data_IF_622134812728
#
_entry.id   IF_622134812728
#
_cell.length_a   1.000
_cell.length_b   1.000
_cell.length_c   1.000
_cell.angle_alpha   90.00
_cell.angle_beta   90.00
_cell.angle_gamma   90.00
#
_symmetry.space_group_name_H-M   'P 1'
#
loop_
_entity.id
_entity.type
_entity.pdbx_description
1 polymer ?
#
# COMPACT_ATOMS: atom_id res chain seq x y z
N UNK A 1 8.32 -6.26 23.27
CA UNK A 1 8.18 -4.75 23.82
C UNK A 1 7.39 -3.73 23.62
N UNK A 2 7.15 -3.30 24.67
CA UNK A 2 6.02 -2.27 24.48
C UNK A 2 6.84 -0.98 23.91
N UNK A 3 6.43 -0.21 23.04
CA UNK A 3 7.18 1.10 22.42
C UNK A 3 6.33 2.18 22.75
N UNK A 4 7.46 3.73 23.65
CA UNK A 4 6.31 4.73 23.97
C UNK A 4 6.94 5.65 22.45
N UNK A 5 5.01 6.23 22.47
CA UNK A 5 5.59 7.61 20.86
C UNK A 5 4.65 8.58 21.66
N UNK A 6 4.49 9.58 20.93
CA UNK A 6 3.42 10.53 20.16
C UNK A 6 3.18 11.00 19.15
N UNK A 7 1.94 11.74 19.25
CA UNK A 7 1.46 12.11 17.47
C UNK A 7 1.39 13.92 17.80
N UNK A 8 1.82 13.98 16.58
CA UNK A 8 2.32 15.49 16.41
C UNK A 8 2.22 16.11 15.26
N UNK A 9 1.40 16.79 15.10
CA UNK A 9 1.27 17.61 13.94
C UNK A 9 1.66 19.75 14.14
N UNK A 10 1.20 20.72 13.48
CA UNK A 10 1.51 22.10 13.86
C UNK A 10 0.80 22.45 14.86
N UNK A 11 -0.36 21.58 15.77
CA UNK A 11 -0.46 22.32 16.74
C UNK A 11 0.65 22.27 17.99
N UNK A 12 1.15 21.01 17.93
CA UNK A 12 2.38 21.01 18.88
C UNK A 12 3.36 22.42 19.01
N UNK A 13 3.61 23.36 17.86
CA UNK A 13 4.01 24.12 17.63
C UNK A 13 5.31 23.92 17.00
N UNK A 14 6.75 25.04 17.58
CA UNK A 14 7.77 24.25 17.43
C UNK A 14 8.49 23.52 18.33
N UNK A 15 9.13 21.76 18.18
CA UNK A 15 9.07 21.36 18.80
C UNK A 15 11.05 21.19 19.13
N UNK A 16 11.39 20.96 20.08
CA UNK A 16 12.91 20.88 20.30
C UNK A 16 13.11 19.36 20.68
N UNK A 17 13.21 18.95 19.36
CA UNK A 17 13.70 17.70 19.12
C UNK A 17 14.73 17.08 19.75
N UNK A 18 15.87 17.50 19.87
CA UNK A 18 17.04 17.25 20.81
C UNK A 18 16.80 16.87 22.01
N UNK A 19 15.82 17.76 23.05
CA UNK A 19 15.60 17.73 24.07
C UNK A 19 14.00 16.02 24.27
N UNK A 20 13.66 16.17 23.11
CA UNK A 20 12.94 14.92 22.94
C UNK A 20 13.40 13.82 22.75
N UNK A 21 14.44 13.54 22.22
CA UNK A 21 14.83 12.41 21.99
C UNK A 21 15.71 11.58 23.12
N UNK A 22 15.27 10.44 23.13
CA UNK A 22 15.56 9.70 24.74
C UNK A 22 14.39 9.36 25.19
N UNK A 23 13.27 10.27 25.03
CA UNK A 23 12.13 10.33 25.66
C UNK A 23 10.90 9.59 24.82
N UNK A 24 11.14 8.99 23.66
CA UNK A 24 10.32 7.92 23.02
C UNK A 24 10.72 7.58 22.15
N UNK A 25 10.56 6.15 21.56
CA UNK A 25 11.21 5.43 20.67
C UNK A 25 10.44 5.91 19.21
N UNK A 26 9.13 6.49 19.29
CA UNK A 26 8.35 6.77 18.08
C UNK A 26 7.32 8.06 17.99
N UNK A 27 7.30 8.26 16.87
CA UNK A 27 6.56 9.33 16.44
C UNK A 27 5.40 9.18 15.34
N UNK A 28 4.38 9.60 15.35
CA UNK A 28 2.96 9.73 14.09
C UNK A 28 3.12 11.20 13.96
N UNK A 29 3.46 11.26 12.07
CA UNK A 29 3.05 12.94 12.34
C UNK A 29 1.99 13.12 11.18
N UNK A 30 1.31 14.04 11.72
CA UNK A 30 0.14 14.95 10.59
C UNK A 30 0.90 15.24 9.25
N UNK A 31 0.31 14.56 8.26
CA UNK A 31 1.05 15.35 6.70
C UNK A 31 -0.10 16.27 6.60
N UNK A 32 -1.66 15.90 6.57
CA UNK A 32 -2.42 16.72 5.77
C UNK A 32 -3.72 15.88 6.15
N UNK A 33 -4.47 16.78 5.95
CA UNK A 33 -6.05 16.76 6.44
C UNK A 33 -6.91 17.43 5.56
N UNK A 34 -8.22 16.29 5.54
CA UNK A 34 -9.40 16.55 4.23
C UNK A 34 -8.57 16.76 2.73
N UNK A 35 -9.25 17.12 1.56
CA UNK A 35 -8.79 17.43 -0.15
C UNK A 35 -7.60 18.62 0.37
N UNK A 36 -6.83 17.70 0.35
CA UNK A 36 -5.57 18.93 -0.20
C UNK A 36 -4.75 19.92 0.60
N UNK A 37 -5.23 20.08 1.82
CA UNK A 37 -4.71 20.41 2.91
C UNK A 37 -3.26 19.72 3.65
N UNK A 38 -1.88 20.06 3.27
CA UNK A 38 -0.85 19.94 3.89
C UNK A 38 -1.09 20.52 5.27
N UNK A 39 -0.42 20.23 6.34
CA UNK A 39 -0.04 20.38 7.74
C UNK A 39 1.24 21.11 7.75
N UNK A 40 1.15 22.43 8.38
CA UNK A 40 2.24 23.21 8.45
C UNK A 40 3.52 22.95 8.66
N UNK A 41 3.67 22.26 9.41
CA UNK A 41 4.87 21.73 10.15
C UNK A 41 5.48 20.47 9.91
N UNK A 42 4.36 19.46 9.34
CA UNK A 42 5.10 17.88 8.77
C UNK A 42 6.70 18.20 8.44
N UNK A 43 7.21 18.99 7.66
CA UNK A 43 7.83 18.71 6.70
C UNK A 43 9.54 18.94 7.34
N UNK A 44 8.94 20.01 8.34
CA UNK A 44 9.93 20.36 9.84
C UNK A 44 9.97 19.38 10.29
N UNK A 45 8.81 18.24 10.96
CA UNK A 45 9.10 17.82 11.80
C UNK A 45 9.55 16.35 11.41
N UNK A 46 9.28 15.82 10.24
CA UNK A 46 10.01 14.44 9.61
C UNK A 46 11.18 14.84 9.69
N UNK A 47 11.79 16.06 9.19
CA UNK A 47 13.49 15.93 8.98
C UNK A 47 14.15 16.17 10.40
N UNK A 48 13.14 16.61 11.33
CA UNK A 48 13.79 16.88 12.97
C UNK A 48 13.65 15.25 12.83
N UNK A 49 12.95 14.50 12.98
CA UNK A 49 12.94 13.37 13.73
C UNK A 49 13.76 12.07 12.81
N UNK A 50 14.40 12.54 11.65
CA UNK A 50 15.23 11.88 11.02
C UNK A 50 16.60 12.45 11.50
N UNK A 51 16.69 14.03 11.33
CA UNK A 51 17.97 14.26 12.01
C UNK A 51 18.49 13.55 13.49
N UNK A 52 17.29 13.26 14.63
CA UNK A 52 17.25 12.69 15.76
C UNK A 52 17.26 11.18 15.77
N UNK A 53 17.43 10.94 14.51
CA UNK A 53 17.21 9.40 14.66
C UNK A 53 15.88 8.33 15.19
N UNK A 54 14.98 9.07 15.40
CA UNK A 54 13.70 8.71 15.74
C UNK A 54 12.51 8.69 14.84
N UNK A 55 12.31 7.18 14.66
CA UNK A 55 11.20 6.36 13.67
C UNK A 55 9.66 7.15 13.87
N UNK A 56 9.55 7.00 12.86
CA UNK A 56 8.29 8.00 12.62
C UNK A 56 7.12 6.78 11.53
N UNK A 57 5.76 7.27 11.88
CA UNK A 57 4.77 7.13 10.75
C UNK A 57 4.29 8.45 10.77
N UNK A 58 3.34 8.25 9.66
CA UNK A 58 2.78 9.38 9.04
C UNK A 58 1.22 8.73 8.60
N UNK A 59 0.56 10.09 9.13
CA UNK A 59 -1.37 9.97 9.20
C UNK A 59 -2.12 11.16 7.96
N UNK A 60 -2.94 10.74 8.14
CA UNK A 60 -3.81 11.78 6.87
C UNK A 60 -5.44 11.82 7.69
N UNK A 61 -5.69 13.31 8.29
CA UNK A 61 -7.01 13.36 9.08
C UNK A 61 -8.15 13.08 7.79
N UNK A 62 -8.99 12.43 7.68
CA UNK A 62 -10.07 12.18 6.75
C UNK A 62 -10.95 13.11 7.10
N UNK A 63 -11.84 13.91 6.03
CA UNK A 63 -13.04 14.49 5.53
C UNK A 63 -13.95 14.00 4.65
N UNK A 64 -13.65 12.98 4.37
CA UNK A 64 -14.52 12.50 3.38
C UNK A 64 -15.64 11.54 3.74
N UNK A 65 -16.72 12.61 2.72
CA UNK A 65 -18.20 12.17 3.20
C UNK A 65 -19.05 10.84 2.14
N UNK A 66 -17.77 11.03 1.08
CA UNK A 66 -18.56 9.46 -0.16
C UNK A 66 -17.16 9.44 -0.54
N UNK A 67 -17.20 8.13 -1.21
CA UNK A 67 -16.21 7.06 -1.50
C UNK A 67 -15.50 8.21 -2.84
N UNK A 68 -15.81 9.10 -3.53
CA UNK A 68 -14.93 10.01 -4.51
C UNK A 68 -14.31 11.01 -3.62
N UNK A 69 -14.88 11.59 -3.03
CA UNK A 69 -14.00 12.57 -2.07
C UNK A 69 -12.77 11.68 -1.13
N UNK A 70 -12.75 10.29 -1.04
CA UNK A 70 -12.22 9.22 -0.21
C UNK A 70 -11.16 9.12 -1.14
N UNK A 71 -11.35 8.78 -2.65
CA UNK A 71 -9.89 8.57 -3.63
C UNK A 71 -9.18 9.71 -3.65
N UNK A 72 -9.86 11.11 -3.88
CA UNK A 72 -9.28 12.48 -3.62
C UNK A 72 -8.05 12.78 -2.33
N UNK A 73 -8.62 12.32 -1.25
CA UNK A 73 -7.96 12.38 -0.56
C UNK A 73 -6.88 11.58 -0.38
N UNK A 74 -7.19 9.83 -0.10
CA UNK A 74 -5.91 9.47 -0.69
C UNK A 74 -5.34 9.44 -1.73
N UNK A 75 -5.58 10.28 -2.87
CA UNK A 75 -4.57 10.21 -4.08
C UNK A 75 -3.76 11.57 -3.63
N UNK A 76 -3.94 12.22 -3.18
CA UNK A 76 -3.38 13.60 -2.35
C UNK A 76 -2.51 13.13 -1.17
N UNK A 77 -2.97 12.33 -0.19
CA UNK A 77 -2.07 11.58 0.83
C UNK A 77 -0.55 10.64 0.04
N UNK A 78 -0.70 10.18 -0.82
CA UNK A 78 -0.08 9.05 -1.49
C UNK A 78 0.98 10.31 -2.11
N UNK A 79 0.74 11.04 -2.89
CA UNK A 79 1.73 11.89 -3.48
C UNK A 79 3.04 12.73 -1.87
N UNK A 80 2.11 12.57 -1.10
CA UNK A 80 2.72 13.41 0.30
C UNK A 80 3.84 12.03 0.25
N UNK A 81 3.04 10.65 1.20
CA UNK A 81 4.29 9.68 1.57
C UNK A 81 5.04 9.84 0.66
N UNK A 82 4.84 9.62 -0.40
CA UNK A 82 6.11 8.49 -1.58
C UNK A 82 7.39 9.31 -1.41
N UNK A 83 7.17 10.66 -1.26
CA UNK A 83 8.52 11.04 -0.54
C UNK A 83 9.22 10.53 0.66
N UNK A 84 9.08 9.62 1.39
CA UNK A 84 9.45 9.54 2.23
C UNK A 84 9.30 8.08 3.20
N UNK A 85 10.18 7.84 4.25
CA UNK A 85 10.22 6.43 4.75
C UNK A 85 9.87 6.04 5.34
N UNK A 86 8.71 6.13 6.14
CA UNK A 86 8.00 5.93 7.63
C UNK A 86 8.25 3.97 7.92
N UNK A 87 8.78 3.90 9.13
CA UNK A 87 9.30 2.38 9.53
C UNK A 87 7.95 2.35 10.92
N UNK A 88 6.60 3.42 10.83
CA UNK A 88 5.76 2.73 11.29
C UNK A 88 4.53 3.23 10.37
N UNK A 89 3.46 2.67 10.71
CA UNK A 89 2.37 2.67 10.20
C UNK A 89 2.00 3.91 8.96
N UNK A 90 1.69 3.98 7.92
CA UNK A 90 0.77 4.75 7.42
C UNK A 90 -0.70 4.83 7.93
N UNK A 91 -1.60 5.93 7.78
CA UNK A 91 -2.35 5.85 8.95
C UNK A 91 -3.53 6.83 8.55
N UNK A 92 -4.70 6.11 8.25
CA UNK A 92 -5.80 7.28 8.00
C UNK A 92 -6.39 7.27 9.33
N UNK A 93 -6.77 8.80 9.32
CA UNK A 93 -6.95 8.86 10.63
C UNK A 93 -8.97 9.41 10.57
N UNK A 94 -9.85 9.00 11.53
CA UNK A 94 -11.47 8.98 11.09
C UNK A 94 -12.19 8.74 12.12
N UNK A 95 -12.23 10.19 12.49
CA UNK A 95 -13.08 10.89 13.13
C UNK A 95 -14.34 11.46 13.44
N UNK A 96 -14.81 11.84 14.29
CA UNK A 96 -16.30 12.82 14.33
C UNK A 96 -15.68 14.50 14.05
N UNK A 97 -16.66 14.96 12.96
CA UNK A 97 -16.87 16.03 12.60
C UNK A 97 -17.73 16.88 12.21
N UNK A 98 -17.36 18.18 12.24
CA UNK A 98 -19.03 18.88 11.61
C UNK A 98 -19.54 18.26 10.38
N UNK A 99 -18.24 17.80 9.63
CA UNK A 99 -18.45 17.38 7.80
C UNK A 99 -18.81 15.80 8.10
N UNK A 100 -18.33 14.94 8.89
CA UNK A 100 -18.22 13.56 8.99
C UNK A 100 -19.64 12.98 9.86
N UNK A 101 -19.99 13.66 10.45
CA UNK A 101 -21.27 13.44 12.14
C UNK A 101 -21.72 12.67 11.24
N UNK A 102 -22.81 13.05 10.20
CA UNK A 102 -23.67 12.66 9.31
C UNK A 102 -23.64 11.61 8.66
N UNK A 103 -22.11 10.99 8.30
CA UNK A 103 -22.54 10.19 7.03
C UNK A 103 -22.83 8.93 7.78
N UNK A 104 -23.41 8.42 6.96
CA UNK A 104 -24.09 6.66 7.60
C UNK A 104 -22.47 5.63 7.63
N UNK A 105 -23.10 4.56 8.35
CA UNK A 105 -21.98 3.91 9.03
C UNK A 105 -20.94 3.23 7.80
N UNK A 106 -22.31 2.85 6.97
CA UNK A 106 -21.53 1.61 5.25
C UNK A 106 -20.99 2.64 4.64
N UNK A 107 -21.35 4.25 4.31
CA UNK A 107 -20.44 4.70 3.68
C UNK A 107 -19.21 5.13 4.31
N UNK A 108 -19.29 5.26 5.48
CA UNK A 108 -17.91 5.83 6.34
C UNK A 108 -17.02 4.69 6.42
N UNK A 109 -17.76 3.03 6.27
CA UNK A 109 -16.52 1.44 6.22
C UNK A 109 -16.49 1.70 4.58
N UNK A 110 -17.05 1.99 3.67
CA UNK A 110 -16.81 2.55 2.20
C UNK A 110 -15.69 3.26 1.95
N UNK A 111 -15.64 4.70 2.65
CA UNK A 111 -14.22 5.52 2.72
C UNK A 111 -13.34 5.02 2.69
N UNK A 112 -13.31 4.37 4.27
CA UNK A 112 -12.18 3.66 4.64
C UNK A 112 -11.80 3.16 4.55
N UNK A 113 -12.38 1.95 3.71
CA UNK A 113 -11.87 1.05 2.97
C UNK A 113 -11.04 1.09 1.81
N UNK A 114 -11.88 2.34 0.94
CA UNK A 114 -11.36 2.50 -0.39
C UNK A 114 -9.75 3.35 0.23
N UNK A 115 -9.71 4.30 1.10
CA UNK A 115 -8.64 4.95 1.41
C UNK A 115 -7.18 4.19 1.84
N UNK A 116 -7.64 2.96 2.38
CA UNK A 116 -6.90 2.04 3.10
C UNK A 116 -6.18 0.88 1.75
N UNK A 117 -7.33 0.79 1.21
CA UNK A 117 -6.94 -0.55 -0.29
C UNK A 117 -5.84 0.80 -0.79
N UNK A 118 -6.04 1.80 -1.22
CA UNK A 118 -4.99 2.42 -2.34
C UNK A 118 -3.60 2.62 -1.81
N UNK A 119 -3.64 2.95 -0.44
CA UNK A 119 -2.61 2.77 0.38
C UNK A 119 -1.30 1.80 0.34
N UNK A 120 -2.46 0.50 0.65
CA UNK A 120 -1.94 -0.47 0.47
C UNK A 120 -1.15 -0.88 -0.59
N UNK A 121 -2.27 -0.34 -1.49
CA UNK A 121 -1.69 -0.71 -3.27
C UNK A 121 -0.86 0.20 -3.32
N UNK A 122 -0.67 1.07 -2.82
CA UNK A 122 0.61 2.34 -2.89
C UNK A 122 2.27 1.48 -2.32
N UNK A 123 1.34 0.27 -1.69
CA UNK A 123 3.14 -0.62 -0.76
C UNK A 123 3.04 -0.14 0.80
N UNK A 124 2.33 0.21 1.08
CA UNK A 124 2.74 0.85 2.84
C UNK A 124 1.58 -0.62 3.70
N UNK A 125 2.06 -0.20 4.36
CA UNK A 125 2.07 -0.83 5.78
C UNK A 125 1.04 0.39 6.44
N UNK A 126 -0.61 -0.16 5.96
CA UNK A 126 -1.88 0.79 6.35
C UNK A 126 -2.23 -0.04 7.68
N UNK A 127 -2.67 1.24 8.29
CA UNK A 127 -3.76 1.39 9.91
C UNK A 127 -4.75 2.35 10.24
N UNK A 128 -5.78 2.14 10.66
CA UNK A 128 -6.81 3.15 10.46
C UNK A 128 -6.89 3.31 12.29
N UNK A 129 -6.65 4.93 12.27
CA UNK A 129 -6.75 5.24 13.49
C UNK A 129 -8.50 5.88 13.81
N UNK A 130 -9.08 5.57 14.78
CA UNK A 130 -10.27 6.11 15.26
C UNK A 130 -10.53 5.78 17.02
N UNK A 131 -11.03 6.43 17.94
CA UNK A 131 -11.69 6.40 19.19
C UNK A 131 -12.44 5.04 19.17
N UNK A 132 -12.40 4.28 20.41
CA UNK A 132 -13.23 3.07 20.61
C UNK A 132 -14.40 3.17 20.08
N UNK A 133 -15.54 4.09 20.30
CA UNK A 133 -16.88 4.17 19.93
C UNK A 133 -16.82 3.88 18.61
N UNK A 134 -16.01 4.24 17.75
CA UNK A 134 -15.86 4.40 15.76
C UNK A 134 -15.73 2.67 16.24
N UNK A 135 -14.94 2.28 16.17
CA UNK A 135 -14.48 1.17 16.35
C UNK A 135 -15.44 -0.16 16.39
N UNK A 136 -15.89 0.09 17.74
CA UNK A 136 -17.15 -0.43 18.34
C UNK A 136 -18.51 -0.04 17.58
N UNK A 137 -18.63 0.73 16.74
CA UNK A 137 -19.87 1.12 16.09
C UNK A 137 -19.92 1.69 15.05
N UNK A 138 -19.83 2.85 14.40
CA UNK A 138 -19.45 3.70 12.51
C UNK A 138 -18.62 2.30 12.11
N UNK A 139 -17.61 1.96 12.62
CA UNK A 139 -16.47 1.35 11.85
C UNK A 139 -16.26 -0.38 11.74
N UNK A 140 -17.26 -0.83 12.35
CA UNK A 140 -17.45 -2.26 13.00
C UNK A 140 -17.88 -3.09 11.64
N UNK A 141 -17.04 -3.17 10.88
CA UNK A 141 -17.12 -3.73 9.77
C UNK A 141 -16.19 -4.95 9.32
N UNK A 142 -16.44 -6.00 9.04
CA UNK A 142 -15.39 -7.00 8.56
C UNK A 142 -14.64 -6.65 7.60
N UNK A 143 -15.21 -5.81 6.64
CA UNK A 143 -14.19 -5.36 5.67
C UNK A 143 -13.07 -4.22 6.29
N UNK A 144 -12.93 -4.04 7.18
CA UNK A 144 -12.01 -3.52 7.69
C UNK A 144 -10.90 -4.01 8.96
N UNK A 145 -11.57 -5.00 9.38
CA UNK A 145 -10.75 -6.45 10.05
C UNK A 145 -9.14 -6.89 9.75
N UNK A 146 -8.86 -6.54 9.07
CA UNK A 146 -7.95 -6.81 7.85
C UNK A 146 -6.71 -5.74 8.13
N UNK A 147 -7.08 -4.96 8.39
CA UNK A 147 -6.30 -3.48 8.57
C UNK A 147 -6.06 -3.21 10.65
N UNK A 148 -4.73 -2.82 10.86
CA UNK A 148 -4.12 -2.79 12.59
C UNK A 148 -4.84 -1.40 12.41
N UNK A 149 -5.07 -1.28 13.99
CA UNK A 149 -5.52 -0.47 14.46
C UNK A 149 -4.92 0.77 15.25
N UNK A 150 -4.74 1.45 15.11
CA UNK A 150 -4.66 2.63 16.37
C UNK A 150 -6.12 3.22 16.90
N UNK A 151 -5.90 2.70 18.28
CA UNK A 151 -6.79 2.91 19.10
C UNK A 151 -6.94 4.36 19.45
N UNK A 152 -7.99 4.97 20.06
CA UNK A 152 -8.31 6.16 20.94
C UNK A 152 -8.54 5.77 22.09
N UNK A 153 -8.34 5.57 22.90
CA UNK A 153 -9.13 5.35 24.67
C UNK A 153 -8.38 6.12 25.64
N UNK A 154 -8.83 6.84 26.01
CA UNK A 154 -7.99 8.14 27.18
C UNK A 154 -8.18 7.30 28.12
N UNK A 155 -7.71 6.33 28.86
CA UNK A 155 -7.87 5.68 30.37
C UNK A 155 -6.37 4.78 31.02
N UNK A 156 -6.69 4.14 31.94
CA UNK A 156 -5.71 3.53 32.59
C UNK A 156 -5.11 2.21 31.97
N UNK A 157 -6.08 1.70 31.13
CA UNK A 157 -6.06 0.40 30.75
C UNK A 157 -7.00 0.10 29.37
N UNK A 158 -6.82 0.31 28.36
CA UNK A 158 -7.52 0.02 26.66
C UNK A 158 -8.71 -1.17 27.52
N UNK A 159 -9.76 -1.18 27.18
CA UNK A 159 -11.03 -1.26 27.44
C UNK A 159 -11.64 -2.34 26.19
N UNK A 160 -11.33 -1.90 24.99
CA UNK A 160 -11.97 -2.11 23.64
C UNK A 160 -11.37 -3.79 23.30
N UNK A 161 -11.74 -4.50 23.10
CA UNK A 161 -12.06 -6.24 23.40
C UNK A 161 -11.48 -6.94 22.00
N UNK A 162 -11.41 -5.95 20.69
CA UNK A 162 -10.49 -6.40 19.36
C UNK A 162 -9.06 -6.10 19.60
N UNK A 163 -8.21 -6.76 18.59
CA UNK A 163 -7.15 -6.40 18.36
C UNK A 163 -6.52 -5.02 18.11
N UNK A 164 -5.49 -4.48 18.38
CA UNK A 164 -5.20 -3.28 17.80
C UNK A 164 -3.10 -3.55 17.65
N UNK A 165 -2.69 -2.40 17.32
CA UNK A 165 -1.10 -2.28 17.02
C UNK A 165 -0.62 -1.34 18.06
N UNK A 166 -1.50 -0.13 18.25
CA UNK A 166 -1.34 1.22 19.02
C UNK A 166 -2.45 1.60 19.86
N UNK A 167 -1.84 2.59 20.86
CA UNK A 167 -3.26 2.68 21.71
C UNK A 167 -2.43 4.44 22.49
N UNK A 168 -3.52 5.30 21.67
CA UNK A 168 -3.36 6.79 22.52
C UNK A 168 -4.22 6.60 23.55
N UNK A 169 -3.20 6.80 24.78
CA UNK A 169 -4.16 6.78 25.84
C UNK A 169 -4.23 7.65 26.36
N UNK A 170 -3.84 9.14 26.18
CA UNK A 170 -3.85 10.43 26.53
C UNK A 170 -3.56 11.17 25.55
N UNK A 171 -4.53 12.55 25.94
CA UNK A 171 -4.28 13.58 24.92
C UNK A 171 -3.78 14.98 26.03
N UNK A 172 -3.44 14.47 26.69
CA UNK A 172 -3.46 15.46 27.72
C UNK A 172 -1.49 15.51 28.23
N UNK A 173 -0.82 14.68 27.32
CA UNK A 173 0.59 14.27 28.26
C UNK A 173 1.64 15.42 27.86
N UNK A 174 2.52 15.42 28.90
CA UNK A 174 3.70 16.30 28.42
C UNK A 174 5.05 15.69 28.18
N UNK A 175 5.77 16.23 27.14
CA UNK A 175 7.15 16.08 26.40
C UNK A 175 8.02 16.86 26.81
N UNK A 176 9.52 16.57 27.16
CA UNK A 176 10.56 17.01 26.79
C UNK A 176 10.48 17.78 25.53
N UNK A 177 10.35 19.13 25.31
CA UNK A 177 10.47 19.57 23.99
C UNK A 177 9.76 19.99 23.54
N UNK A 178 8.59 19.77 24.02
CA UNK A 178 6.82 19.96 23.36
C UNK A 178 6.43 21.24 24.43
N UNK A 179 5.77 22.36 23.95
CA UNK A 179 5.32 23.09 25.15
C UNK A 179 3.27 22.69 24.96
N UNK A 180 2.91 22.84 25.79
CA UNK A 180 1.54 22.26 26.39
C UNK A 180 1.68 20.93 26.04
N UNK A 181 -0.10 20.19 25.59
CA UNK A 181 -0.14 19.21 25.46
C UNK A 181 0.58 18.62 24.27
N UNK A 182 0.70 17.10 24.21
CA UNK A 182 0.92 16.39 23.36
C UNK A 182 0.47 14.68 24.11
N UNK A 183 -0.40 14.26 22.80
CA UNK A 183 -1.10 12.61 22.77
C UNK A 183 0.16 12.01 23.38
N UNK A 184 -0.44 10.72 23.97
CA UNK A 184 0.57 9.88 23.90
C UNK A 184 0.37 8.53 23.72
N UNK A 185 1.25 7.73 23.58
CA UNK A 185 1.23 6.57 22.73
C UNK A 185 1.65 5.49 23.22
N UNK A 186 1.57 4.21 22.94
CA UNK A 186 1.82 3.07 23.76
C UNK A 186 1.59 1.83 22.54
N UNK A 187 2.62 1.75 21.23
CA UNK A 187 3.07 0.64 20.11
C UNK A 187 2.95 -1.11 21.25
N UNK A 188 2.19 -1.87 20.62
CA UNK A 188 2.53 -3.11 20.94
C UNK A 188 3.59 -3.79 19.87
N UNK A 189 3.61 -3.88 19.12
CA UNK A 189 4.20 -4.07 17.65
C UNK A 189 5.58 -3.78 17.26
N UNK A 190 6.44 -4.00 17.14
CA UNK A 190 7.63 -4.02 16.36
C UNK A 190 7.56 -3.83 14.57
N UNK A 191 6.72 -2.42 14.42
CA UNK A 191 6.37 -1.91 13.29
C UNK A 191 8.15 -1.73 12.37
N UNK A 192 9.29 -1.46 13.49
CA UNK A 192 9.94 -1.33 12.02
C UNK A 192 10.59 -2.75 11.40
N UNK A 193 10.63 -3.59 12.55
CA UNK A 193 10.49 -4.97 11.57
C UNK A 193 9.62 -5.52 10.73
N UNK A 194 8.37 -5.57 10.85
CA UNK A 194 7.51 -5.73 10.34
C UNK A 194 7.59 -4.72 8.57
N UNK A 195 7.81 -3.78 8.81
CA UNK A 195 7.72 -2.90 7.78
C UNK A 195 8.69 -3.19 6.79
N UNK A 196 10.20 -3.06 7.37
CA UNK A 196 11.36 -3.42 6.99
C UNK A 196 11.53 -5.22 5.67
N UNK A 197 10.62 -5.88 7.07
CA UNK A 197 10.52 -7.23 6.01
C UNK A 197 9.72 -7.26 4.90
N UNK A 198 8.19 -6.16 5.27
CA UNK A 198 7.81 -5.94 3.25
C UNK A 198 8.75 -5.15 2.78
N UNK A 199 9.42 -4.32 3.01
CA UNK A 199 10.44 -3.64 1.97
C UNK A 199 11.42 -4.77 1.41
N UNK A 200 11.50 -5.18 -0.07
CA UNK A 200 12.76 -5.92 -0.68
C UNK A 200 14.02 -5.21 -0.53
N UNK A 201 14.69 -6.22 0.29
CA UNK A 201 16.32 -5.72 0.52
C UNK A 201 17.13 -4.74 -0.59
N UNK A 202 17.45 -3.80 -0.10
CA UNK A 202 18.15 -2.84 -1.08
C UNK A 202 19.93 -2.78 -0.79
N UNK A 203 20.00 -3.66 -0.24
CA UNK A 203 21.52 -4.31 0.26
C UNK A 203 21.80 -5.89 0.41
N UNK A 204 21.34 -6.38 -0.39
CA UNK A 204 22.63 -8.10 -0.16
C UNK A 204 22.61 -8.48 -2.12
N UNK A 205 23.87 -8.81 -2.77
CA UNK A 205 24.31 -9.20 -3.30
C UNK A 205 24.05 -10.72 -2.64
N UNK A 206 23.43 -11.64 -3.39
CA UNK A 206 23.64 -13.24 -3.31
C UNK A 206 22.42 -13.66 -2.32
N UNK A 207 21.16 -13.60 -2.49
CA UNK A 207 19.61 -14.66 -2.48
C UNK A 207 18.95 -14.07 -3.31
N UNK A 208 18.83 -14.98 -4.56
CA UNK A 208 17.30 -15.15 -5.28
C UNK A 208 16.55 -15.81 -4.71
N UNK A 209 15.35 -14.68 -3.59
CA UNK A 209 14.08 -14.75 -3.63
C UNK A 209 12.92 -14.09 -4.28
N UNK A 210 12.55 -15.02 -5.39
CA UNK A 210 11.03 -13.90 -6.27
C UNK A 210 10.29 -13.17 -5.43
N UNK A 211 10.13 -11.90 -5.87
CA UNK A 211 9.23 -11.27 -5.35
C UNK A 211 8.46 -11.22 -6.02
N UNK A 212 6.94 -11.78 -6.19
CA UNK A 212 5.64 -11.67 -6.79
C UNK A 212 5.05 -10.33 -6.20
N UNK A 213 5.71 -8.76 -6.79
CA UNK A 213 4.96 -7.78 -6.58
C UNK A 213 3.58 -7.99 -7.84
N UNK A 214 2.54 -7.81 -7.06
CA UNK A 214 1.39 -7.99 -7.50
C UNK A 214 0.40 -6.29 -8.05
N UNK A 215 0.15 -6.63 -9.31
CA UNK A 215 -0.79 -4.87 -9.73
C UNK A 215 -2.20 -5.15 -9.02
N UNK A 216 -2.91 -4.44 -8.43
CA UNK A 216 -4.23 -4.73 -7.93
C UNK A 216 -5.29 -3.34 -9.05
N UNK A 217 -5.69 -3.60 -9.98
CA UNK A 217 -6.54 -3.06 -11.22
C UNK A 217 -7.44 -3.18 -10.87
N UNK A 218 -8.17 -2.46 -10.75
CA UNK A 218 -9.63 -1.79 -10.75
C UNK A 218 -10.41 -1.90 -11.79
N UNK A 219 -11.53 -2.39 -12.43
CA UNK A 219 -12.29 -2.57 -13.51
C UNK A 219 -13.01 -1.51 -14.01
N UNK A 220 -13.34 -0.80 -14.93
CA UNK A 220 -13.56 0.56 -14.76
C UNK A 220 -14.80 -0.12 -15.80
N UNK A 221 -15.89 0.88 -16.41
CA UNK A 221 -17.28 0.27 -17.12
C UNK A 221 -16.46 0.41 -18.63
N UNK A 222 -17.08 -0.79 -19.39
CA UNK A 222 -16.51 -1.54 -20.80
C UNK A 222 -15.28 -2.63 -20.54
N UNK A 223 -14.36 -2.55 -19.55
CA UNK A 223 -13.41 -3.28 -19.34
C UNK A 223 -14.22 -4.92 -19.79
N UNK A 224 -12.58 -5.54 -20.05
CA UNK A 224 -12.79 -6.85 -20.53
C UNK A 224 -11.67 -7.33 -19.96
N UNK A 225 -11.93 -8.86 -19.56
CA UNK A 225 -10.41 -9.74 -18.67
C UNK A 225 -9.10 -9.37 -19.75
N UNK A 226 -9.55 -10.02 -21.08
CA UNK A 226 -8.82 -9.45 -22.10
C UNK A 226 -8.09 -8.58 -22.58
N UNK A 227 -8.79 -7.28 -22.21
CA UNK A 227 -8.08 -5.75 -22.90
C UNK A 227 -6.97 -5.48 -21.43
N UNK A 228 -7.61 -5.54 -20.25
CA UNK A 228 -6.43 -5.59 -19.03
C UNK A 228 -5.70 -6.56 -19.14
N UNK A 229 -5.70 -8.04 -19.57
CA UNK A 229 -4.97 -8.67 -19.44
C UNK A 229 -3.54 -8.21 -20.95
N UNK A 230 -4.04 -7.80 -21.97
CA UNK A 230 -2.98 -7.57 -23.09
C UNK A 230 -2.52 -5.80 -22.78
N UNK A 231 -3.10 -5.18 -21.89
CA UNK A 231 -2.69 -3.98 -21.30
C UNK A 231 -1.22 -4.14 -20.24
N UNK A 232 -1.43 -5.37 -19.32
CA UNK A 232 -0.38 -5.99 -18.34
C UNK A 232 0.86 -6.81 -19.00
N UNK A 233 0.43 -7.16 -20.51
CA UNK A 233 1.44 -7.91 -20.96
C UNK A 233 1.48 -9.70 -20.59
N UNK A 234 -0.30 -9.89 -20.11
CA UNK A 234 -0.07 -11.13 -19.96
C UNK A 234 -1.43 -12.13 -20.46
N UNK A 235 -1.79 -13.17 -19.97
CA UNK A 235 -2.67 -14.02 -21.24
C UNK A 235 -4.32 -14.01 -19.95
N UNK A 236 -5.35 -13.35 -20.47
CA UNK A 236 -6.31 -13.50 -19.82
C UNK A 236 -7.15 -14.79 -19.34
N UNK A 237 -6.89 -16.37 -19.62
CA UNK A 237 -7.12 -17.14 -18.32
C UNK A 237 -6.51 -17.39 -17.99
N UNK A 238 -4.74 -16.89 -17.71
CA UNK A 238 -3.68 -17.12 -16.62
C UNK A 238 -4.34 -15.84 -15.72
N UNK A 239 -4.53 -14.78 -16.13
CA UNK A 239 -5.12 -14.04 -15.38
C UNK A 239 -6.93 -14.31 -14.32
N UNK A 240 -7.48 -15.11 -15.43
CA UNK A 240 -8.33 -15.57 -14.72
C UNK A 240 -8.61 -16.61 -13.56
N UNK A 241 -7.33 -17.07 -13.93
CA UNK A 241 -6.84 -18.07 -13.04
C UNK A 241 -6.15 -17.90 -11.52
N UNK A 242 -5.58 -16.69 -11.86
CA UNK A 242 -4.71 -16.45 -10.94
C UNK A 242 -5.44 -15.40 -9.87
N UNK A 243 -7.06 -15.00 -10.35
CA UNK A 243 -7.87 -14.73 -9.78
C UNK A 243 -9.25 -14.85 -9.55
N UNK A 244 -9.74 -16.60 -9.33
CA UNK A 244 -10.59 -16.99 -9.32
C UNK A 244 -11.51 -16.89 -9.82
N UNK A 245 -11.27 -16.40 -11.36
CA UNK A 245 -12.42 -16.21 -12.37
C UNK A 245 -13.04 -17.24 -12.97
N UNK A 246 -14.20 -17.77 -12.11
CA UNK A 246 -14.85 -18.79 -12.99
C UNK A 246 -15.19 -19.00 -14.22
N UNK A 247 -15.58 -17.31 -14.82
CA UNK A 247 -16.21 -16.80 -16.14
C UNK A 247 -15.32 -15.77 -16.39
N UNK A 248 -14.01 -15.88 -17.14
CA UNK A 248 -13.14 -14.53 -17.81
C UNK A 248 -14.51 -13.58 -18.54
N UNK A 249 -15.92 -13.98 -18.84
CA UNK A 249 -16.35 -12.43 -19.46
C UNK A 249 -17.11 -12.05 -18.63
N UNK A 250 -16.89 -12.51 -17.19
CA UNK A 250 -18.23 -11.56 -16.49
C UNK A 250 -17.24 -11.07 -15.01
N UNK A 251 -16.81 -9.99 -15.66
CA UNK A 251 -16.15 -9.08 -14.75
C UNK A 251 -16.69 -7.24 -14.75
N UNK A 252 -16.59 -7.02 -13.09
CA UNK A 252 -17.68 -5.88 -12.95
C UNK A 252 -16.80 -4.53 -12.83
N UNK A 253 -17.60 -3.46 -12.83
CA UNK A 253 -17.09 -2.61 -12.28
C UNK A 253 -16.51 -2.46 -10.95
N UNK A 254 -15.68 -1.77 -10.24
CA UNK A 254 -14.82 -1.82 -8.68
C UNK A 254 -14.34 -3.43 -8.77
N UNK A 255 -14.46 -4.06 -9.53
CA UNK A 255 -13.54 -5.15 -9.18
C UNK A 255 -12.28 -5.12 -9.22
N UNK A 256 -11.63 -5.61 -8.31
CA UNK A 256 -10.02 -6.09 -8.20
C UNK A 256 -9.75 -7.38 -8.98
N UNK A 257 -9.12 -7.00 -10.17
CA UNK A 257 -8.27 -8.40 -10.60
C UNK A 257 -5.98 -8.02 -10.02
N UNK A 258 -6.36 -8.84 -9.64
CA UNK A 258 -5.03 -8.83 -9.28
C UNK A 258 -3.86 -9.97 -10.06
N UNK A 259 -3.06 -8.89 -11.13
CA UNK A 259 -2.11 -8.93 -12.10
C UNK A 259 -0.13 -9.31 -11.04
N UNK A 260 -0.39 -10.03 -11.80
CA UNK A 260 0.96 -10.58 -11.20
C UNK A 260 2.02 -9.93 -11.49
N UNK A 261 2.83 -9.23 -11.52
CA UNK A 261 4.11 -8.60 -12.36
C UNK A 261 5.02 -9.51 -12.60
N UNK A 262 4.78 -9.97 -14.02
CA UNK A 262 6.03 -9.98 -14.80
C UNK A 262 6.98 -9.74 -14.93
N UNK A 263 7.86 -8.96 -13.94
CA UNK A 263 9.06 -8.86 -14.01
C UNK A 263 9.90 -10.19 -13.44
N UNK A 264 9.91 -11.19 -14.28
CA UNK A 264 10.78 -12.54 -14.08
C UNK A 264 10.85 -13.67 -14.43
N UNK A 265 11.36 -14.20 -15.55
CA UNK A 265 11.70 -15.71 -15.67
C UNK A 265 10.62 -15.84 -16.45
N UNK A 266 10.09 -15.55 -17.80
CA UNK A 266 10.19 -16.95 -19.04
C UNK A 266 11.21 -17.30 -19.34
N UNK A 267 11.55 -18.12 -19.58
CA UNK A 267 12.78 -18.67 -19.89
C UNK A 267 13.41 -18.24 -20.68
N UNK A 268 14.27 -17.78 -20.52
CA UNK A 268 15.37 -16.38 -21.52
C UNK A 268 15.77 -16.98 -23.12
N UNK A 269 15.11 -18.63 -22.95
CA UNK A 269 15.20 -19.59 -24.07
C UNK A 269 14.16 -20.48 -24.61
N UNK A 270 13.84 -20.92 -25.59
CA UNK A 270 13.02 -22.08 -25.54
C UNK A 270 13.47 -22.78 -26.86
N UNK A 271 14.08 -24.02 -26.45
CA UNK A 271 14.02 -25.18 -27.68
C UNK A 271 13.07 -25.73 -28.39
N UNK A 272 13.54 -24.70 -29.79
CA UNK A 272 12.61 -25.91 -30.77
C UNK A 272 12.13 -27.05 -31.01
N UNK A 273 10.76 -27.47 -30.68
CA UNK A 273 10.57 -28.96 -30.97
C UNK A 273 10.13 -29.54 -31.85
N UNK A 274 9.78 -30.85 -32.77
CA UNK A 274 8.98 -31.56 -33.40
C UNK A 274 7.82 -30.44 -33.81
N UNK A 275 7.14 -30.50 -35.05
CA UNK A 275 6.42 -29.10 -35.33
C UNK A 275 6.01 -28.02 -34.75
N UNK A 276 6.99 -27.18 -33.85
CA UNK A 276 6.85 -26.02 -33.76
C UNK A 276 6.85 -24.84 -35.07
N UNK A 277 6.30 -23.64 -34.64
CA UNK A 277 6.34 -22.97 -35.47
C UNK A 277 7.00 -21.42 -35.04
N UNK A 278 7.25 -20.59 -35.55
CA UNK A 278 7.44 -19.08 -34.87
C UNK A 278 5.98 -18.75 -34.32
N UNK A 279 5.14 -18.85 -34.88
CA UNK A 279 3.65 -18.31 -34.64
C UNK A 279 3.55 -19.19 -33.53
N UNK A 280 3.47 -19.99 -33.43
CA UNK A 280 2.92 -21.06 -31.76
C UNK A 280 3.81 -20.88 -30.99
N UNK A 281 5.51 -20.94 -31.16
CA UNK A 281 6.30 -20.39 -29.88
C UNK A 281 5.67 -18.67 -29.35
N UNK A 282 5.51 -17.72 -30.53
CA UNK A 282 5.52 -16.39 -30.32
C UNK A 282 3.99 -16.46 -29.37
N UNK A 283 2.70 -17.04 -29.55
CA UNK A 283 1.77 -17.09 -29.17
C UNK A 283 1.68 -17.64 -27.85
N UNK A 284 2.67 -18.54 -27.43
CA UNK A 284 2.84 -19.45 -26.11
C UNK A 284 3.69 -18.31 -24.70
N UNK A 285 4.27 -17.39 -25.78
CA UNK A 285 5.37 -16.25 -24.92
C UNK A 285 5.04 -14.67 -25.05
N UNK A 286 3.74 -14.69 -25.18
CA UNK A 286 2.70 -12.84 -25.64
C UNK A 286 3.93 -12.45 -26.46
N UNK A 287 4.03 -12.91 -27.27
CA UNK A 287 5.27 -11.95 -28.87
C UNK A 287 4.25 -11.92 -29.86
N UNK A 288 5.02 -11.66 -30.57
CA UNK A 288 4.74 -11.56 -32.28
C UNK A 288 6.21 -12.98 -32.80
N UNK A 289 5.26 -13.30 -34.19
CA UNK A 289 6.33 -14.07 -34.63
C UNK A 289 7.63 -13.00 -35.48
N UNK A 290 7.16 -11.98 -35.51
CA UNK A 290 8.18 -10.84 -36.22
C UNK A 290 8.97 -10.44 -35.39
N UNK A 291 9.02 -10.41 -33.95
CA UNK A 291 9.50 -9.61 -32.76
C UNK A 291 10.40 -10.98 -32.34
N UNK A 292 9.87 -12.19 -32.17
CA UNK A 292 10.51 -13.39 -31.90
C UNK A 292 11.84 -13.55 -32.85
N UNK A 293 11.50 -13.60 -34.49
CA UNK A 293 12.17 -13.40 -35.61
C UNK A 293 13.22 -12.38 -35.57
N UNK A 294 13.03 -11.28 -35.41
CA UNK A 294 14.27 -10.16 -35.10
C UNK A 294 15.22 -10.39 -33.87
N UNK A 295 14.42 -10.66 -33.10
CA UNK A 295 15.40 -11.17 -31.69
C UNK A 295 16.59 -12.24 -32.03
N UNK A 296 15.71 -13.55 -33.01
CA UNK A 296 16.35 -14.63 -32.83
C UNK A 296 16.97 -14.61 -34.56
N UNK A 297 17.50 -13.66 -35.62
CA UNK A 297 17.59 -13.69 -36.83
C UNK A 297 19.31 -14.27 -37.12
N UNK A 298 19.93 -14.30 -36.11
CA UNK A 298 21.29 -14.51 -36.26
C UNK A 298 21.02 -16.23 -36.09
N UNK A 299 19.99 -16.79 -35.09
CA UNK A 299 19.75 -18.64 -34.82
C UNK A 299 18.84 -18.91 -36.09
N UNK A 300 18.08 -17.97 -36.70
CA UNK A 300 17.07 -18.67 -37.70
C UNK A 300 17.81 -18.42 -39.15
N UNK A 301 18.39 -17.16 -39.03
CA UNK A 301 19.15 -17.03 -40.71
C UNK A 301 17.68 -15.93 -41.50
N UNK A 302 17.85 -16.35 -42.86
CA UNK A 302 17.28 -15.68 -43.27
C UNK A 302 15.61 -15.53 -43.64
N UNK A 303 15.10 -16.71 -43.05
CA UNK A 303 13.75 -17.71 -43.73
C UNK A 303 13.02 -17.45 -42.24
N UNK A 304 12.36 -16.74 -41.99
CA UNK A 304 11.48 -17.13 -40.84
C UNK A 304 10.66 -18.15 -40.26
N UNK A 305 9.96 -18.89 -41.82
CA UNK A 305 9.87 -20.44 -41.57
C UNK A 305 10.63 -21.78 -41.39
N UNK A 306 11.44 -21.35 -41.49
CA UNK A 306 12.99 -22.45 -41.16
C UNK A 306 13.60 -22.87 -39.69
N UNK A 307 12.61 -23.10 -39.10
CA UNK A 307 13.11 -23.65 -37.59
C UNK A 307 13.04 -24.73 -37.70
N UNK A 308 13.67 -25.27 -36.63
CA UNK A 308 14.67 -26.54 -36.35
C UNK A 308 14.65 -27.24 -35.17
N UNK A 309 13.91 -28.49 -35.07
CA UNK A 309 14.19 -29.03 -33.68
C UNK A 309 15.72 -29.25 -32.68
N UNK A 310 15.29 -28.89 -32.18
CA UNK A 310 16.76 -28.10 -31.05
C UNK A 310 17.43 -26.69 -31.05
N UNK A 311 16.81 -26.40 -32.30
CA UNK A 311 17.07 -24.82 -32.29
C UNK A 311 16.96 -24.27 -30.58
N UNK A 312 18.00 -23.42 -30.19
CA UNK A 312 17.65 -22.45 -28.91
C UNK A 312 17.27 -20.50 -29.61
N UNK A 313 16.10 -20.39 -29.37
CA UNK A 313 15.41 -19.47 -29.62
C UNK A 313 15.60 -18.58 -28.01
N UNK A 314 16.04 -17.15 -28.33
CA UNK A 314 15.78 -15.77 -27.27
C UNK A 314 14.79 -15.63 -26.86
N UNK A 315 13.65 -15.79 -25.76
CA UNK A 315 11.81 -15.33 -25.87
C UNK A 315 12.40 -14.60 -25.53
#
# INVERSE_FOLDING_TARGET
MQKKGIDISHHQGDIDFDKLKGNIDFAMVRTSYGSFYEDKKYKRNIKELERVKIPYGLYHFSYATNVESAKKEATGFINIIKKYNPLYPVVIDIESSSRTSNVRNDILVDITSTICSMIESAGYYVMIYANKDYFTGKLNSSKLDRYDKWLAEWSSKPTYNKNFGIWQYSSKGSMPGIVGNVDLNIAYKDYPSIINNKKPDASSSDRKKESNSVINYVVKKGDTLSAIASKYNTNYKSLAEYNNIKNPNKIYPGQIIKIPNKEASAPTTYIVKKKDTLSAIASKYNTTWKKLYEKNKNVIGKNPNKIYPGMVLKI
#
